data_IF_621628992572
#
_entry.id   IF_621628992572
#
_cell.length_a   1.000
_cell.length_b   1.000
_cell.length_c   1.000
_cell.angle_alpha   90.00
_cell.angle_beta   90.00
_cell.angle_gamma   90.00
#
_symmetry.space_group_name_H-M   'P 1'
#
loop_
_entity.id
_entity.type
_entity.pdbx_description
1 polymer ?
#
# COMPACT_ATOMS: atom_id res chain seq x y z
N UNK A 1 31.32 -16.78 15.94
CA UNK A 1 29.31 -17.37 15.40
C UNK A 1 28.51 -15.75 15.63
N UNK A 2 28.82 -15.14 16.64
CA UNK A 2 27.28 -14.35 16.61
C UNK A 2 27.53 -13.02 15.58
N UNK A 3 28.93 -12.96 14.89
CA UNK A 3 29.22 -11.78 14.36
C UNK A 3 28.37 -12.09 13.11
N UNK A 4 29.03 -13.22 12.13
CA UNK A 4 28.19 -13.57 10.98
C UNK A 4 26.92 -13.91 11.01
N UNK A 5 25.67 -14.18 12.48
CA UNK A 5 24.29 -13.77 12.21
C UNK A 5 23.98 -13.14 12.18
N UNK A 6 24.38 -11.91 12.90
CA UNK A 6 24.18 -10.47 12.43
C UNK A 6 24.55 -9.99 11.23
N UNK A 7 25.22 -9.73 10.87
CA UNK A 7 25.67 -9.76 9.22
C UNK A 7 24.69 -10.16 8.36
N UNK A 8 23.89 -11.64 8.44
CA UNK A 8 23.36 -12.13 7.94
C UNK A 8 21.89 -11.84 7.76
N UNK A 9 21.33 -11.61 9.23
CA UNK A 9 20.39 -10.59 9.64
C UNK A 9 20.22 -9.51 8.59
N UNK A 10 21.05 -8.51 8.96
CA UNK A 10 21.13 -7.59 7.96
C UNK A 10 21.22 -7.66 6.72
N UNK A 11 21.88 -8.22 6.07
CA UNK A 11 21.65 -8.42 4.41
C UNK A 11 20.32 -9.03 4.12
N UNK A 12 19.88 -10.22 5.14
CA UNK A 12 18.14 -10.53 4.81
C UNK A 12 17.03 -9.28 5.16
N UNK A 13 17.49 -8.64 5.66
CA UNK A 13 16.81 -7.37 5.99
C UNK A 13 16.63 -6.20 4.95
N UNK A 14 17.98 -6.18 4.23
CA UNK A 14 17.91 -4.88 3.45
C UNK A 14 17.55 -5.58 1.83
N UNK A 15 17.75 -7.41 1.84
CA UNK A 15 17.11 -7.51 0.58
C UNK A 15 15.76 -7.80 0.26
N UNK A 16 14.91 -7.75 1.65
CA UNK A 16 13.68 -7.93 1.88
C UNK A 16 13.10 -6.09 1.91
N UNK A 17 13.70 -5.11 2.30
CA UNK A 17 13.06 -4.11 1.84
C UNK A 17 13.42 -3.76 0.56
N UNK A 18 14.27 -4.27 -0.16
CA UNK A 18 14.79 -3.50 -1.67
C UNK A 18 13.73 -4.38 -2.61
N UNK A 19 13.53 -5.90 -1.94
CA UNK A 19 12.35 -6.36 -2.62
C UNK A 19 10.67 -5.82 -2.72
N UNK A 20 10.92 -5.41 -1.26
CA UNK A 20 9.54 -4.68 -1.21
C UNK A 20 9.33 -3.25 -1.71
N UNK A 21 10.43 -2.36 -2.06
CA UNK A 21 10.64 -1.06 -2.83
C UNK A 21 10.73 -1.47 -4.34
N UNK A 22 10.97 -2.89 -4.99
CA UNK A 22 10.57 -3.21 -6.29
C UNK A 22 9.21 -3.14 -6.46
N UNK A 23 8.47 -4.26 -5.02
CA UNK A 23 7.07 -4.38 -5.12
C UNK A 23 6.36 -3.41 -5.59
N UNK A 24 6.72 -1.98 -4.68
CA UNK A 24 6.20 -1.01 -4.34
C UNK A 24 5.57 -0.23 -5.80
N UNK A 25 7.10 -0.44 -6.70
CA UNK A 25 6.95 0.03 -8.12
C UNK A 25 5.77 -0.45 -8.90
N UNK A 26 5.26 -1.33 -8.43
CA UNK A 26 3.57 -2.05 -9.38
C UNK A 26 2.41 -2.03 -8.37
N UNK A 27 3.00 -2.07 -6.82
CA UNK A 27 1.71 -2.24 -6.06
C UNK A 27 0.74 -0.75 -6.13
N UNK A 28 2.01 0.33 -5.16
CA UNK A 28 1.17 1.61 -5.50
C UNK A 28 0.37 2.14 -6.96
N UNK A 29 0.61 1.87 -7.93
CA UNK A 29 0.19 2.09 -9.34
C UNK A 29 -1.14 1.18 -9.27
N UNK A 30 -1.40 0.12 -8.87
CA UNK A 30 -2.47 -0.44 -9.02
C UNK A 30 -3.47 -0.16 -7.81
N UNK A 31 -3.10 0.01 -6.71
CA UNK A 31 -3.77 0.65 -5.73
C UNK A 31 -4.62 1.94 -5.79
N UNK A 32 -3.59 2.85 -6.40
CA UNK A 32 -4.02 3.98 -6.87
C UNK A 32 -5.56 4.34 -8.06
N UNK A 33 -5.28 3.03 -8.71
CA UNK A 33 -5.70 2.97 -10.08
C UNK A 33 -7.32 2.01 -9.26
N UNK A 34 -7.26 1.66 -8.41
CA UNK A 34 -8.50 0.87 -7.53
C UNK A 34 -9.46 1.88 -6.93
N UNK A 35 -8.79 2.75 -6.10
CA UNK A 35 -8.94 3.44 -5.09
C UNK A 35 -9.93 4.49 -6.28
N UNK A 36 -8.78 4.74 -7.21
CA UNK A 36 -9.37 5.88 -8.10
C UNK A 36 -10.78 5.58 -8.64
N UNK A 37 -10.87 3.94 -9.10
CA UNK A 37 -12.56 3.42 -9.60
C UNK A 37 -13.25 3.44 -9.04
N UNK A 38 -12.71 2.92 -7.28
CA UNK A 38 -13.97 2.64 -6.60
C UNK A 38 -14.53 4.30 -5.95
N UNK A 39 -13.41 5.55 -6.59
CA UNK A 39 -14.24 6.37 -5.47
C UNK A 39 -15.21 7.05 -7.11
N UNK A 40 -14.38 6.89 -7.89
CA UNK A 40 -15.52 6.92 -9.28
C UNK A 40 -16.95 6.30 -9.65
N UNK A 41 -16.83 5.05 -9.18
CA UNK A 41 -18.01 4.15 -9.34
C UNK A 41 -18.98 4.70 -7.88
N UNK A 42 -18.38 5.06 -6.43
CA UNK A 42 -18.83 5.27 -5.59
C UNK A 42 -20.04 7.02 -6.12
N UNK A 43 -18.79 7.81 -6.28
CA UNK A 43 -19.65 9.40 -6.98
C UNK A 43 -20.77 9.14 -8.22
N UNK A 44 -20.40 7.93 -9.29
CA UNK A 44 -21.64 7.86 -10.47
C UNK A 44 -22.30 6.89 -9.85
N UNK A 45 -22.66 6.08 -8.65
CA UNK A 45 -23.58 5.68 -7.74
C UNK A 45 -24.36 6.44 -6.70
N UNK A 46 -23.52 7.98 -6.43
CA UNK A 46 -24.18 8.81 -5.52
C UNK A 46 -24.63 9.69 -6.24
N UNK A 47 -24.24 10.13 -7.35
CA UNK A 47 -25.16 11.44 -8.43
C UNK A 47 -26.17 10.94 -9.15
N UNK A 48 -26.22 9.48 -9.70
CA UNK A 48 -27.18 9.05 -10.67
C UNK A 48 -28.31 7.74 -10.19
N UNK A 49 -27.21 7.28 -9.47
CA UNK A 49 -28.38 5.94 -8.96
C UNK A 49 -28.31 5.64 -7.44
N UNK A 50 -28.70 6.46 -6.73
CA UNK A 50 -28.64 6.17 -5.22
C UNK A 50 -29.29 5.01 -3.99
N UNK A 51 -30.69 4.64 -5.48
CA UNK A 51 -31.17 3.49 -4.69
C UNK A 51 -30.12 2.04 -5.08
N UNK A 52 -28.96 1.79 -5.79
CA UNK A 52 -28.27 1.47 -5.37
C UNK A 52 -27.06 0.70 -4.59
N UNK A 53 -27.64 0.98 -3.09
CA UNK A 53 -27.08 1.40 -1.81
C UNK A 53 -25.83 0.03 -1.74
N UNK A 54 -26.13 -1.11 -2.46
CA UNK A 54 -24.95 -2.19 -2.35
C UNK A 54 -23.75 -1.97 -3.15
N UNK A 55 -24.13 -1.71 -4.07
CA UNK A 55 -22.88 -1.05 -4.87
C UNK A 55 -22.09 0.34 -4.89
N UNK A 56 -23.04 0.97 -4.40
CA UNK A 56 -22.01 2.04 -3.39
C UNK A 56 -21.30 1.78 -2.43
N UNK A 57 -21.75 1.40 -1.75
CA UNK A 57 -21.04 0.91 -0.21
C UNK A 57 -19.98 -0.18 -0.74
N UNK A 58 -20.03 -0.97 -1.63
CA UNK A 58 -19.25 -2.08 -2.22
C UNK A 58 -18.11 -0.76 -2.35
N UNK A 59 -18.36 -0.24 -3.66
CA UNK A 59 -17.24 0.26 -4.07
C UNK A 59 -16.52 1.48 -3.15
N UNK A 60 -17.27 1.87 -2.44
CA UNK A 60 -16.92 3.18 -1.25
C UNK A 60 -15.83 2.29 -0.47
N UNK A 61 -16.15 0.86 -0.37
CA UNK A 61 -15.43 0.22 0.68
C UNK A 61 -14.21 -0.57 0.28
N UNK A 62 -13.98 -1.18 -1.25
CA UNK A 62 -13.43 -1.17 -2.18
C UNK A 62 -12.13 -0.04 -2.19
N UNK A 63 -13.10 1.66 -2.60
CA UNK A 63 -11.90 2.59 -2.61
C UNK A 63 -10.98 2.45 -1.21
N UNK A 64 -11.63 3.08 0.04
CA UNK A 64 -11.07 2.38 1.57
C UNK A 64 -9.93 1.57 1.80
N UNK A 65 -10.38 0.38 1.46
CA UNK A 65 -9.82 -0.74 1.39
C UNK A 65 -8.17 -0.85 0.84
N UNK A 66 -8.17 0.38 -0.80
CA UNK A 66 -6.84 0.37 -1.38
C UNK A 66 -6.11 1.25 -0.61
N UNK A 67 -6.56 2.30 0.28
CA UNK A 67 -5.69 3.20 0.79
C UNK A 67 -5.35 2.68 1.84
N UNK A 68 -6.09 1.83 2.73
CA UNK A 68 -5.85 1.11 3.95
C UNK A 68 -4.73 0.29 3.66
N UNK A 69 -4.62 -0.82 2.80
CA UNK A 69 -3.92 -1.66 2.01
C UNK A 69 -2.14 -0.61 1.65
N UNK A 70 -2.57 0.76 1.18
CA UNK A 70 -1.20 1.66 0.86
C UNK A 70 -0.56 1.92 1.93
N UNK A 71 -1.41 2.72 2.81
CA UNK A 71 -0.70 3.20 4.27
C UNK A 71 -0.36 1.56 4.69
N UNK A 72 -0.82 0.82 5.21
CA UNK A 72 -0.49 -0.62 5.69
C UNK A 72 1.40 -0.98 4.84
N UNK A 73 0.98 -0.82 3.84
CA UNK A 73 1.99 -0.71 2.89
C UNK A 73 3.68 0.30 3.23
N UNK A 74 3.03 1.31 3.76
CA UNK A 74 4.24 2.11 3.26
C UNK A 74 4.90 1.90 4.83
N UNK A 75 3.56 1.77 6.15
CA UNK A 75 4.44 1.62 7.36
C UNK A 75 5.25 0.31 7.85
N UNK A 76 5.19 -0.96 6.65
CA UNK A 76 5.61 -2.08 6.64
C UNK A 76 7.16 -1.60 5.93
N UNK A 77 6.83 -0.79 5.09
CA UNK A 77 8.43 -0.18 4.50
C UNK A 77 9.33 0.71 5.48
N UNK A 78 8.49 1.36 6.15
CA UNK A 78 9.49 1.83 7.47
C UNK A 78 9.80 1.29 8.77
N UNK A 79 8.90 0.30 9.09
CA UNK A 79 9.33 -0.85 10.22
C UNK A 79 10.61 -1.70 9.70
N UNK A 80 10.69 -1.67 8.15
CA UNK A 80 11.50 -2.20 7.49
C UNK A 80 13.05 -1.67 6.87
N UNK A 81 12.40 -0.13 7.11
CA UNK A 81 14.12 0.25 6.78
C UNK A 81 15.26 0.19 7.83
N UNK A 82 16.42 0.12 7.17
CA UNK A 82 17.38 0.49 7.82
C UNK A 82 17.92 1.25 8.64
N UNK A 83 18.80 1.11 9.87
CA UNK A 83 19.10 2.56 10.73
C UNK A 83 19.76 3.42 9.52
N UNK A 84 19.41 4.67 9.74
CA UNK A 84 20.00 5.86 8.81
C UNK A 84 19.23 6.32 7.69
N UNK A 85 18.08 4.86 7.08
CA UNK A 85 17.90 5.01 5.96
C UNK A 85 15.92 6.09 6.30
N UNK A 86 15.95 7.56 5.79
CA UNK A 86 14.33 7.66 5.83
C UNK A 86 13.81 7.59 4.62
N UNK A 87 12.90 6.52 4.63
CA UNK A 87 11.82 6.54 3.61
C UNK A 87 10.61 7.99 3.52
N UNK A 88 11.18 8.67 2.36
CA UNK A 88 10.35 9.45 1.98
C UNK A 88 9.13 9.30 1.12
N UNK A 89 7.90 8.73 1.20
CA UNK A 89 7.13 8.96 0.42
C UNK A 89 6.15 10.10 0.10
N UNK A 90 6.91 10.80 -1.31
CA UNK A 90 5.65 12.01 -1.30
C UNK A 90 4.09 11.47 -1.82
N UNK A 91 3.78 11.31 -1.13
CA UNK A 91 1.78 10.88 -0.83
C UNK A 91 1.34 11.91 -1.35
#
# INVERSE_FOLDING_TARGET
MRTVGNVVLGVARYSLFTVMLLLSRVVEPVLNVVAGLGLFVFLGCAIFARHQAQAMWGSLAIGLGAVAVTVAWHLALQALAPEGVVVISDL
#
